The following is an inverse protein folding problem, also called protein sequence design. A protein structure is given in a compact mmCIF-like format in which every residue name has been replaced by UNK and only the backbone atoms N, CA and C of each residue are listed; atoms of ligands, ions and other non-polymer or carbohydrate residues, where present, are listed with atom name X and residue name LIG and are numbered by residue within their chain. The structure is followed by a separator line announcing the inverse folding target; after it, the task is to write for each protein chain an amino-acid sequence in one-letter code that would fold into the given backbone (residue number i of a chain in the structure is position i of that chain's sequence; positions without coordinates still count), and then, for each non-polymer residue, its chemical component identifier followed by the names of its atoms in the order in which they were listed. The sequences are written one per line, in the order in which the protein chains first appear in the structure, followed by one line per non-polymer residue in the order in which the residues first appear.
data_IF_190795653568
#
_entry.id   IF_190795653568
#
_cell.length_a   1.000
_cell.length_b   1.000
_cell.length_c   1.000
_cell.angle_alpha   90.00
_cell.angle_beta   90.00
_cell.angle_gamma   90.00
#
_symmetry.space_group_name_H-M   'P 1'
#
loop_
_entity.id
_entity.type
_entity.pdbx_description
1 polymer ?
#
# COMPACT_ATOMS: atom_id res chain seq x y z
N UNK A 1 0.40 1.48 -18.69
CA UNK A 1 0.53 2.71 -18.11
C UNK A 1 -0.44 3.98 -19.01
N UNK A 2 -1.60 4.49 -18.28
CA UNK A 2 -2.15 5.75 -18.95
C UNK A 2 -1.69 6.99 -18.27
N UNK A 3 -1.59 8.02 -19.40
CA UNK A 3 -0.72 8.97 -18.95
C UNK A 3 -0.06 9.72 -19.96
N UNK A 4 0.93 10.96 -19.61
CA UNK A 4 0.52 11.53 -18.59
C UNK A 4 -0.70 12.51 -18.43
N UNK A 5 -1.71 12.45 -17.63
CA UNK A 5 -3.06 13.06 -17.10
C UNK A 5 -2.59 14.75 -16.28
N UNK A 6 -3.72 15.30 -16.69
CA UNK A 6 -3.51 16.70 -15.47
C UNK A 6 -3.12 16.39 -14.00
N UNK A 7 -2.42 16.96 -13.26
CA UNK A 7 -3.06 16.56 -11.50
C UNK A 7 -2.92 18.29 -11.02
N UNK A 8 -3.62 18.86 -10.86
CA UNK A 8 -3.47 20.51 -10.34
C UNK A 8 -3.01 20.27 -9.23
N UNK A 9 -2.22 21.14 -8.59
CA UNK A 9 -1.81 22.34 -8.90
C UNK A 9 -0.78 22.50 -10.29
N UNK A 10 -0.23 21.09 -10.34
CA UNK A 10 0.81 20.94 -11.30
C UNK A 10 0.60 21.46 -13.05
N UNK A 11 1.20 22.22 -13.61
CA UNK A 11 1.23 22.78 -14.77
C UNK A 11 1.41 22.11 -16.49
N UNK A 12 1.74 20.98 -15.94
CA UNK A 12 2.37 20.14 -16.81
C UNK A 12 2.13 18.96 -16.44
N UNK A 13 1.41 17.55 -17.01
CA UNK A 13 0.91 16.60 -16.93
C UNK A 13 1.66 15.84 -16.97
N UNK A 14 1.75 15.04 -15.97
CA UNK A 14 2.72 14.07 -15.60
C UNK A 14 2.69 12.88 -14.91
N UNK A 15 1.61 12.79 -14.12
CA UNK A 15 0.78 11.80 -13.57
C UNK A 15 0.26 10.56 -14.52
N UNK A 16 0.76 9.47 -14.20
CA UNK A 16 0.55 8.16 -14.75
C UNK A 16 0.05 7.29 -13.76
N UNK A 17 -1.25 6.60 -14.68
CA UNK A 17 -1.94 5.55 -14.16
C UNK A 17 -1.82 4.24 -14.21
N UNK A 18 -1.80 3.39 -13.48
CA UNK A 18 -1.49 2.22 -13.76
C UNK A 18 -2.82 1.02 -14.29
N UNK A 19 -2.98 0.63 -15.41
CA UNK A 19 -4.02 -0.26 -15.72
C UNK A 19 -3.87 -2.13 -15.43
N UNK A 20 -5.28 -2.30 -15.16
CA UNK A 20 -6.34 -1.76 -14.87
C UNK A 20 -6.42 -0.81 -13.46
N UNK A 21 -5.56 -1.05 -12.76
CA UNK A 21 -5.59 -0.54 -11.47
C UNK A 21 -4.52 -0.58 -10.25
N UNK A 22 -3.72 -0.74 -9.36
CA UNK A 22 -2.32 -1.03 -8.50
C UNK A 22 -2.29 -1.92 -8.76
N UNK A 23 -3.66 -3.05 -8.26
CA UNK A 23 -3.15 -4.87 -8.40
C UNK A 23 -1.90 -5.31 -9.91
N UNK A 24 -1.56 -4.50 -10.60
CA UNK A 24 -0.90 -4.96 -12.14
C UNK A 24 0.33 -4.54 -11.39
N UNK A 25 0.73 -3.23 -10.91
CA UNK A 25 1.85 -2.73 -10.25
C UNK A 25 2.47 -3.51 -9.37
N UNK A 26 1.91 -4.67 -8.56
CA UNK A 26 2.37 -5.20 -7.63
C UNK A 26 2.88 -6.51 -8.35
N UNK A 27 1.42 -6.81 -9.01
CA UNK A 27 1.71 -8.39 -10.39
C UNK A 27 3.03 -8.30 -10.28
N UNK A 28 3.40 -6.93 -11.37
CA UNK A 28 4.99 -6.86 -11.71
C UNK A 28 5.72 -7.15 -10.91
N UNK A 29 5.86 -6.50 -10.10
CA UNK A 29 6.91 -6.11 -9.12
C UNK A 29 7.53 -7.43 -8.26
N UNK A 30 6.23 -8.18 -7.81
CA UNK A 30 5.90 -9.45 -7.58
C UNK A 30 6.75 -10.39 -8.35
N UNK A 31 6.45 -10.76 -9.67
CA UNK A 31 7.02 -11.45 -10.73
C UNK A 31 8.53 -11.15 -11.22
N UNK A 32 8.91 -9.80 -10.95
CA UNK A 32 10.19 -9.54 -11.62
C UNK A 32 11.03 -9.93 -9.86
N UNK A 33 10.40 -9.82 -8.73
CA UNK A 33 11.29 -10.11 -7.26
C UNK A 33 11.57 -11.50 -7.35
N UNK A 34 10.29 -12.26 -8.27
CA UNK A 34 10.54 -13.50 -7.94
C UNK A 34 11.26 -14.62 -8.87
N UNK A 35 11.34 -13.72 -10.09
CA UNK A 35 12.46 -14.17 -11.11
C UNK A 35 13.95 -13.86 -10.93
N UNK A 36 14.00 -12.44 -9.84
CA UNK A 36 15.33 -12.75 -9.04
C UNK A 36 15.41 -13.23 -8.04
N UNK A 37 15.39 -14.52 -7.71
CA UNK A 37 15.28 -16.11 -6.72
C UNK A 37 14.90 -14.78 -5.18
N UNK A 38 14.12 -13.69 -5.22
CA UNK A 38 13.37 -13.16 -4.19
C UNK A 38 12.14 -14.36 -3.53
N UNK A 39 12.28 -14.05 -1.98
CA UNK A 39 10.77 -15.04 -1.52
C UNK A 39 9.84 -13.99 -1.28
N UNK A 40 8.71 -14.51 -0.69
CA UNK A 40 7.84 -13.18 -0.72
C UNK A 40 6.80 -14.57 0.47
N UNK A 41 6.71 -13.82 1.55
CA UNK A 41 6.31 -14.94 2.42
C UNK A 41 4.44 -13.85 3.10
N UNK A 42 3.40 -14.59 2.87
CA UNK A 42 2.62 -14.27 3.06
C UNK A 42 2.01 -14.56 4.38
N UNK A 43 1.07 -13.25 5.00
CA UNK A 43 0.33 -14.03 6.76
C UNK A 43 1.53 -14.23 7.77
N UNK A 44 2.31 -13.76 7.76
CA UNK A 44 3.43 -13.40 8.78
C UNK A 44 3.33 -12.19 9.55
N UNK A 45 2.97 -12.64 10.62
CA UNK A 45 3.25 -11.10 11.08
C UNK A 45 4.76 -11.04 12.24
N UNK A 46 5.33 -9.95 11.76
CA UNK A 46 6.42 -9.64 12.34
C UNK A 46 6.45 -9.04 13.99
N UNK A 47 7.01 -9.35 14.93
CA UNK A 47 7.02 -8.98 15.96
C UNK A 47 8.06 -8.39 16.84
N UNK A 48 9.25 -8.25 16.10
CA UNK A 48 10.21 -7.40 16.63
C UNK A 48 11.22 -7.99 15.50
N UNK A 49 11.89 -6.32 15.61
CA UNK A 49 13.46 -6.04 15.29
C UNK A 49 14.42 -6.94 16.18
N UNK A 50 15.57 -7.84 15.64
CA UNK A 50 16.67 -8.40 16.14
C UNK A 50 18.04 -7.17 16.46
N UNK A 51 18.23 -7.50 17.12
CA UNK A 51 19.61 -6.74 17.35
C UNK A 51 20.88 -7.37 17.99
N UNK A 52 21.93 -6.53 17.60
CA UNK A 52 23.31 -7.13 18.36
C UNK A 52 24.13 -5.83 18.27
N UNK A 53 24.34 -5.49 19.40
CA UNK A 53 24.75 -3.94 19.87
C UNK A 53 23.67 -2.91 19.00
N UNK A 54 24.53 -2.07 18.02
CA UNK A 54 23.83 -1.08 16.94
C UNK A 54 23.14 -1.66 15.57
N UNK A 55 23.10 -2.65 15.67
CA UNK A 55 22.78 -3.28 14.36
C UNK A 55 21.74 -4.22 14.54
N UNK A 56 20.89 -3.87 13.42
CA UNK A 56 19.98 -5.06 13.28
C UNK A 56 20.00 -5.97 12.01
N UNK A 57 20.13 -7.17 12.59
CA UNK A 57 20.79 -8.64 12.43
C UNK A 57 19.59 -9.56 11.53
N UNK A 58 18.34 -9.10 11.92
CA UNK A 58 16.83 -10.11 11.35
C UNK A 58 15.77 -9.20 12.50
N UNK A 59 15.24 -10.64 12.35
CA UNK A 59 13.37 -10.24 12.33
C UNK A 59 13.03 -11.50 13.16
N UNK A 60 12.11 -11.01 13.97
CA UNK A 60 11.30 -12.39 14.59
C UNK A 60 10.06 -12.19 13.84
N UNK A 61 9.54 -12.96 13.91
CA UNK A 61 8.05 -13.23 13.47
C UNK A 61 7.03 -14.26 13.95
N UNK A 62 6.13 -14.65 13.24
CA UNK A 62 5.04 -15.53 13.55
C UNK A 62 4.45 -16.01 12.59
N UNK A 63 4.30 -17.29 12.06
CA UNK A 63 3.82 -18.01 11.12
C UNK A 63 2.84 -19.57 11.51
N UNK A 64 1.73 -18.71 11.39
CA UNK A 64 0.60 -19.83 11.39
C UNK A 64 1.04 -20.60 13.08
N UNK A 65 1.00 -19.45 14.46
CA UNK A 65 0.89 -19.26 14.93
C UNK A 65 2.66 -20.51 15.96
N UNK A 66 3.53 -20.38 14.87
CA UNK A 66 4.76 -20.62 15.44
C UNK A 66 6.07 -19.56 15.27
N UNK A 67 6.91 -19.36 16.32
CA UNK A 67 7.27 -18.22 16.26
C UNK A 67 9.02 -18.74 15.31
N UNK A 68 9.32 -17.68 14.50
CA UNK A 68 10.94 -18.06 13.58
C UNK A 68 11.24 -16.87 13.44
N UNK A 69 13.02 -16.99 13.70
CA UNK A 69 13.53 -16.00 14.07
C UNK A 69 14.42 -16.07 11.97
N UNK A 70 14.33 -15.31 11.20
CA UNK A 70 15.20 -14.71 10.03
C UNK A 70 15.98 -13.48 10.24
N UNK A 71 17.63 -14.33 10.00
CA UNK A 71 18.71 -13.65 10.17
C UNK A 71 18.76 -12.73 8.64
N UNK A 72 19.26 -11.22 9.14
CA UNK A 72 19.49 -10.61 7.71
C UNK A 72 21.16 -10.27 7.96
N UNK A 73 21.65 -10.94 6.62
CA UNK A 73 23.14 -10.41 6.22
C UNK A 73 23.41 -8.90 6.05
N UNK A 74 22.59 -8.47 5.19
CA UNK A 74 22.71 -6.79 4.73
C UNK A 74 21.59 -5.60 5.79
N UNK A 75 20.74 -6.38 5.99
CA UNK A 75 20.05 -5.36 6.91
C UNK A 75 18.51 -5.53 7.10
N UNK A 76 17.42 -4.75 7.13
CA UNK A 76 16.16 -5.27 7.34
C UNK A 76 15.59 -3.87 6.83
N UNK A 77 14.46 -3.81 5.90
CA UNK A 77 13.31 -2.66 5.15
C UNK A 77 12.42 -2.31 5.62
N UNK A 78 12.07 -1.72 6.26
CA UNK A 78 10.80 -1.44 6.75
C UNK A 78 9.86 -0.67 5.91
N UNK A 79 9.10 -1.07 5.18
CA UNK A 79 8.29 -0.56 4.16
C UNK A 79 6.80 -0.91 4.45
N UNK A 80 5.93 -0.68 5.69
CA UNK A 80 5.00 -1.09 6.55
C UNK A 80 4.09 -0.30 6.25
N UNK A 81 4.08 1.21 5.07
CA UNK A 81 3.26 1.97 5.15
C UNK A 81 3.40 2.81 6.43
N UNK A 82 1.99 3.52 6.54
CA UNK A 82 2.03 4.76 7.03
C UNK A 82 1.04 3.93 8.84
N UNK A 83 0.97 5.46 9.66
CA UNK A 83 -0.46 4.68 10.85
C UNK A 83 -2.21 5.11 10.72
N UNK A 84 -2.09 5.90 9.60
CA UNK A 84 -3.44 6.07 9.44
C UNK A 84 -4.82 5.11 10.31
N UNK A 85 -4.60 4.17 10.31
CA UNK A 85 -5.21 3.23 10.62
C UNK A 85 -5.04 2.76 12.32
N UNK A 86 -4.32 3.39 13.13
CA UNK A 86 -3.90 3.06 14.19
C UNK A 86 -4.30 4.05 15.25
N UNK A 87 -5.55 3.40 15.79
CA UNK A 87 -6.11 4.25 16.65
C UNK A 87 -5.33 5.44 17.80
N UNK A 88 -4.43 3.98 18.25
CA UNK A 88 -3.69 4.61 19.27
C UNK A 88 -2.22 5.31 19.05
N UNK A 89 -1.70 5.51 17.86
CA UNK A 89 -0.77 6.48 17.65
C UNK A 89 -1.71 7.65 17.05
N UNK A 90 -2.94 7.31 16.36
CA UNK A 90 -3.97 9.12 16.28
C UNK A 90 -3.96 9.48 17.46
N UNK A 91 -4.68 8.59 18.52
CA UNK A 91 -4.59 9.75 19.92
C UNK A 91 -3.97 10.53 20.61
N UNK A 92 -2.46 9.81 20.50
CA UNK A 92 -1.13 9.84 20.81
C UNK A 92 -0.50 11.07 19.84
N UNK A 93 -0.54 11.03 18.57
CA UNK A 93 -0.01 12.62 18.11
C UNK A 93 -1.10 13.33 17.59
N UNK A 94 -2.51 13.02 17.39
CA UNK A 94 -3.37 14.03 16.48
C UNK A 94 -4.70 14.21 17.75
N UNK A 95 -4.64 13.96 18.56
CA UNK A 95 -5.78 13.51 19.87
C UNK A 95 -7.19 12.66 19.71
N UNK A 96 -7.80 12.16 20.70
CA UNK A 96 -8.48 11.50 20.91
C UNK A 96 -9.66 11.62 19.26
N UNK A 97 -9.67 12.89 19.51
CA UNK A 97 -10.98 13.26 18.47
C UNK A 97 -10.89 12.67 16.67
N UNK A 98 -9.49 12.11 16.83
CA UNK A 98 -9.29 11.69 15.34
C UNK A 98 -9.17 10.16 15.17
N UNK A 99 -9.16 9.61 16.80
CA UNK A 99 -8.86 8.15 17.24
C UNK A 99 -9.86 7.56 16.43
N UNK A 100 -10.97 7.80 16.10
CA UNK A 100 -12.27 7.53 15.80
C UNK A 100 -12.46 7.07 14.32
N UNK A 101 -11.47 7.91 13.74
CA UNK A 101 -11.89 8.11 12.25
C UNK A 101 -10.99 7.13 11.28
N UNK A 102 -11.96 5.63 10.84
CA UNK A 102 -10.98 4.98 10.18
C UNK A 102 -10.12 5.14 8.90
N UNK A 103 -9.13 4.64 8.97
CA UNK A 103 -8.40 4.62 7.96
C UNK A 103 -8.71 4.40 6.77
N UNK A 104 -7.90 4.79 5.32
CA UNK A 104 -8.62 4.18 3.88
C UNK A 104 -8.34 2.33 4.28
N UNK A 105 -7.16 2.06 4.78
CA UNK A 105 -6.13 1.23 4.80
C UNK A 105 -6.38 0.29 5.91
N UNK A 106 -6.93 -0.60 6.27
CA UNK A 106 -7.11 -0.86 7.66
C UNK A 106 -5.71 -1.45 7.87
N UNK A 107 -4.84 -2.67 6.91
CA UNK A 107 -3.17 -2.33 7.58
C UNK A 107 -2.57 -1.36 7.43
N UNK A 108 -2.82 0.00 7.73
CA UNK A 108 -2.12 1.23 8.01
C UNK A 108 -2.06 0.69 9.51
N UNK A 109 -1.27 0.26 10.00
CA UNK A 109 -1.50 0.03 11.59
C UNK A 109 -0.40 0.51 12.38
N UNK A 110 0.65 1.32 12.06
CA UNK A 110 1.28 1.84 12.34
C UNK A 110 2.68 0.61 12.15
N UNK A 111 2.59 -0.53 12.10
CA UNK A 111 3.86 -1.64 13.08
C UNK A 111 4.97 -1.14 12.49
N UNK A 112 5.54 -0.71 11.31
CA UNK A 112 7.30 -0.29 11.22
C UNK A 112 7.47 1.16 12.07
N UNK A 113 6.53 1.85 13.19
CA UNK A 113 7.08 2.30 13.44
C UNK A 113 7.25 2.26 14.84
N UNK A 114 6.15 0.91 15.34
CA UNK A 114 6.30 0.32 16.29
C UNK A 114 8.50 -0.34 16.54
N UNK A 115 8.09 -1.24 15.41
CA UNK A 115 9.31 -2.10 15.26
C UNK A 115 10.54 -1.13 15.13
N UNK A 116 10.25 -0.41 14.79
CA UNK A 116 11.79 0.87 14.33
C UNK A 116 11.74 1.53 15.77
N UNK A 117 10.95 1.99 16.69
CA UNK A 117 11.13 2.87 18.06
C UNK A 117 11.38 1.50 18.85
N UNK A 118 11.23 0.22 18.94
CA UNK A 118 11.76 -0.26 20.02
C UNK A 118 13.31 -0.91 19.77
N UNK A 119 13.45 -0.63 18.65
CA UNK A 119 15.08 -0.48 18.33
C UNK A 119 15.97 0.81 18.35
N UNK A 120 15.26 1.76 19.10
CA UNK A 120 16.12 3.48 19.83
C UNK A 120 15.94 4.23 18.16
N UNK A 121 14.60 3.77 17.16
CA UNK A 121 14.20 4.92 16.19
C UNK A 121 13.43 5.94 16.94
N UNK A 122 13.95 7.34 16.42
CA UNK A 122 13.20 8.49 16.10
C UNK A 122 12.40 8.76 15.82
N UNK A 123 11.08 8.65 16.15
CA UNK A 123 9.99 9.09 15.05
C UNK A 123 9.47 10.68 14.99
N UNK A 124 9.38 11.44 14.28
CA UNK A 124 9.54 12.82 13.95
C UNK A 124 8.33 13.07 12.80
N UNK A 125 7.77 14.18 12.95
CA UNK A 125 6.88 14.80 12.32
C UNK A 125 5.46 13.65 12.53
N UNK A 126 4.92 13.27 13.51
CA UNK A 126 4.18 12.54 13.45
C UNK A 126 2.58 12.95 13.57
N UNK A 127 2.85 14.62 13.91
CA UNK A 127 1.67 15.58 14.27
C UNK A 127 1.56 15.58 12.44
N UNK A 128 2.15 15.68 11.72
CA UNK A 128 1.71 15.98 9.99
C UNK A 128 0.88 14.55 9.86
N UNK A 129 -0.47 15.74 8.86
CA UNK A 129 -1.08 14.53 8.28
C UNK A 129 -1.14 15.38 7.03
N UNK A 130 -1.19 14.46 5.71
CA UNK A 130 -2.12 15.03 4.49
C UNK A 130 -3.15 15.24 5.09
N UNK A 131 -4.01 16.64 4.28
CA UNK A 131 -5.29 16.95 4.95
C UNK A 131 -6.08 16.39 4.68
N UNK A 132 -7.56 16.45 5.11
CA UNK A 132 -8.30 15.14 4.99
C UNK A 132 -8.99 15.87 3.88
N UNK A 133 -9.15 14.27 3.14
CA UNK A 133 -9.78 14.07 1.41
C UNK A 133 -10.99 13.53 2.46
N UNK A 134 -12.37 14.12 1.50
CA UNK A 134 -13.59 13.63 1.50
C UNK A 134 -13.47 12.24 0.62
N UNK A 135 -13.65 10.77 0.86
CA UNK A 135 -13.90 10.18 0.47
C UNK A 135 -15.55 9.17 0.50
N UNK A 136 -15.78 9.02 -0.64
CA UNK A 136 -17.02 8.23 -0.72
C UNK A 136 -16.55 6.67 -0.17
N UNK A 137 -17.49 6.09 1.34
CA UNK A 137 -17.36 4.48 1.81
C UNK A 137 -17.88 3.71 0.27
N UNK A 138 -16.68 2.80 -0.39
CA UNK A 138 -18.05 1.59 -1.38
C UNK A 138 -18.51 1.18 -0.52
N UNK A 139 -19.32 1.03 -1.41
CA UNK A 139 -20.86 0.12 -0.69
C UNK A 139 -20.31 -1.42 -0.76
N UNK A 140 -20.57 -2.26 0.66
CA UNK A 140 -20.11 -3.61 0.65
C UNK A 140 -20.46 -4.38 0.10
N UNK A 141 -19.92 -5.64 -0.48
CA UNK A 141 -20.09 -6.06 -1.37
C UNK A 141 -20.88 -6.41 -2.93
N UNK A 142 -19.93 -4.89 -3.20
CA UNK A 142 -20.62 -4.69 -4.92
C UNK A 142 -18.96 -4.29 -4.90
N UNK A 143 -18.41 -6.14 -6.12
CA UNK A 143 -17.06 -5.31 -6.60
C UNK A 143 -17.11 -4.70 -7.83
N UNK A 144 -16.54 -3.65 -7.77
CA UNK A 144 -16.16 -2.55 -9.14
C UNK A 144 -15.70 -3.36 -10.09
N UNK A 145 -15.94 -3.38 -11.60
CA UNK A 145 -15.88 -4.06 -12.65
C UNK A 145 -13.99 -4.08 -13.03
N UNK A 146 -13.69 -2.86 -12.58
CA UNK A 146 -11.41 -2.76 -12.75
C UNK A 146 -11.18 -3.94 -11.80
N UNK A 147 -11.49 -4.63 -10.54
CA UNK A 147 -11.25 -6.01 -9.82
C UNK A 147 -11.44 -6.92 -10.42
N UNK A 148 -12.80 -7.03 -11.25
CA UNK A 148 -12.94 -8.40 -12.31
C UNK A 148 -11.90 -8.40 -13.58
N UNK A 149 -11.00 -7.36 -13.53
CA UNK A 149 -10.08 -7.52 -15.16
C UNK A 149 -8.80 -8.32 -14.23
N UNK A 150 -7.98 -8.56 -15.06
CA UNK A 150 -6.84 -9.39 -14.72
C UNK A 150 -5.64 -8.99 -14.88
N UNK A 151 -4.93 -8.32 -13.51
CA UNK A 151 -4.20 -8.00 -12.84
C UNK A 151 -2.75 -7.24 -14.13
N UNK A 152 -2.78 -8.56 -15.05
CA UNK A 152 -1.51 -8.98 -15.70
C UNK A 152 -1.71 -10.35 -16.94
N UNK A 153 -0.69 -10.02 -18.15
CA UNK A 153 -1.05 -10.55 -19.00
C UNK A 153 -1.59 -10.16 -20.55
N UNK A 154 -1.77 -11.26 -21.44
CA UNK A 154 -1.77 -10.52 -23.00
C UNK A 154 -2.86 -9.74 -23.15
N UNK A 155 -3.96 -10.24 -22.11
CA UNK A 155 -5.70 -9.87 -22.43
C UNK A 155 -5.38 -8.46 -21.46
N UNK A 156 -4.76 -8.15 -20.46
CA UNK A 156 -4.67 -6.89 -19.53
C UNK A 156 -4.14 -6.01 -20.45
N UNK A 157 -2.88 -6.39 -21.14
CA UNK A 157 -2.02 -5.29 -22.21
C UNK A 157 -2.83 -5.24 -23.47
N UNK A 158 -4.13 -5.50 -23.91
CA UNK A 158 -4.67 -5.71 -25.09
C UNK A 158 -6.23 -4.59 -24.76
N UNK A 159 -6.59 -4.89 -23.73
CA UNK A 159 -7.32 -3.90 -22.75
C UNK A 159 -6.94 -2.56 -22.82
N UNK A 160 -5.39 -2.72 -21.82
CA UNK A 160 -4.39 -1.36 -21.97
C UNK A 160 -4.76 -0.52 -23.33
N UNK A 161 -3.82 -1.12 -24.40
CA UNK A 161 -4.09 -0.63 -25.16
C UNK A 161 -5.17 0.12 -26.44
N UNK A 162 -6.50 -0.85 -25.52
CA UNK A 162 -7.47 -0.12 -26.39
C UNK A 162 -8.62 0.83 -25.81
N UNK A 163 -7.93 0.59 -24.45
CA UNK A 163 -8.94 2.26 -23.54
C UNK A 163 -8.43 3.44 -23.79
N UNK A 164 -8.03 3.85 -24.58
CA UNK A 164 -6.78 5.32 -25.16
C UNK A 164 -8.60 5.13 -26.40
N UNK A 165 -8.91 4.20 -26.65
CA UNK A 165 -9.59 4.46 -28.34
C UNK A 165 -11.34 4.08 -27.87
N UNK A 166 -11.81 4.16 -26.62
CA UNK A 166 -12.85 3.88 -26.00
C UNK A 166 -13.60 5.34 -26.03
N UNK A 167 -14.94 4.91 -27.05
CA UNK A 167 -15.32 6.73 -27.14
C UNK A 167 -16.10 7.00 -25.37
N UNK A 168 -16.18 8.53 -26.05
CA UNK A 168 -16.34 8.93 -24.14
C UNK A 168 -17.75 8.66 -23.94
N UNK A 169 -18.81 8.56 -24.72
CA UNK A 169 -20.58 8.18 -24.27
C UNK A 169 -19.86 6.67 -23.39
N UNK A 170 -18.99 5.79 -23.71
CA UNK A 170 -19.17 4.79 -23.27
C UNK A 170 -18.63 4.88 -21.80
N UNK A 171 -17.58 5.35 -21.54
CA UNK A 171 -16.80 6.13 -20.39
C UNK A 171 -17.56 6.66 -19.61
N UNK A 172 -18.71 7.69 -20.41
CA UNK A 172 -19.30 8.18 -19.25
C UNK A 172 -20.46 7.56 -18.87
N UNK A 173 -21.36 6.50 -19.70
CA UNK A 173 -22.02 5.41 -19.13
C UNK A 173 -21.56 4.50 -18.06
N UNK A 174 -20.27 4.24 -17.93
CA UNK A 174 -19.61 3.50 -16.95
C UNK A 174 -19.38 4.22 -15.60
N UNK A 175 -18.92 5.68 -16.36
CA UNK A 175 -18.93 6.50 -14.84
C UNK A 175 -20.54 7.02 -14.15
N UNK A 176 -21.66 6.65 -14.84
CA UNK A 176 -22.89 6.90 -14.11
C UNK A 176 -23.69 5.88 -13.42
N UNK A 177 -22.85 4.73 -13.66
CA UNK A 177 -23.19 3.45 -13.32
C UNK A 177 -22.35 3.04 -11.90
N UNK A 178 -21.35 3.94 -11.28
CA UNK A 178 -20.45 3.73 -9.98
C UNK A 178 -21.18 5.02 -9.10
#
# INVERSE_FOLDING_TARGET
FHGPNPEPPNRVPRMHNVMPNAKAYIARLQSRLLRLGGEIRCEVNVKRLLRDGNRVIGVELVISDREETLCATCGVVLACGDYANSHALIAEHKGDRFAEIDGINSFAAGDGHRLAQEVGAQLVNMDITYGPEIRFVAPQGKMFFSQLLPASGPFACFMGRLLPFTPRFIVNAFIRRL
#
